data_IF_156161443392
#
_entry.id   IF_156161443392
#
_cell.length_a   1.000
_cell.length_b   1.000
_cell.length_c   1.000
_cell.angle_alpha   90.00
_cell.angle_beta   90.00
_cell.angle_gamma   90.00
#
_symmetry.space_group_name_H-M   'P 1'
#
loop_
_entity.id
_entity.type
_entity.pdbx_description
1 polymer ?
#
# COMPACT_ATOMS: atom_id res chain seq x y z
N UNK A 1 -3.59 -18.01 -13.32
CA UNK A 1 -4.78 -16.80 -12.61
C UNK A 1 -3.97 -16.40 -11.51
N UNK A 2 -3.62 -15.28 -11.18
CA UNK A 2 -2.97 -15.43 -9.91
C UNK A 2 -4.32 -14.45 -9.08
N UNK A 3 -4.42 -15.52 -8.09
CA UNK A 3 -5.31 -14.89 -7.42
C UNK A 3 -4.90 -13.98 -6.32
N UNK A 4 -5.69 -12.61 -6.62
CA UNK A 4 -5.47 -11.79 -5.99
C UNK A 4 -6.05 -12.14 -4.50
N UNK A 5 -5.71 -12.03 -3.41
CA UNK A 5 -6.59 -12.20 -2.25
C UNK A 5 -7.33 -10.81 -2.19
N UNK A 6 -8.61 -11.06 -2.30
CA UNK A 6 -9.19 -9.79 -1.68
C UNK A 6 -8.85 -9.34 -0.33
N UNK A 7 -8.09 -8.30 -0.30
CA UNK A 7 -7.61 -7.93 1.17
C UNK A 7 -9.05 -7.97 1.92
N UNK A 8 -9.62 -8.69 3.01
CA UNK A 8 -10.29 -8.25 3.97
C UNK A 8 -9.57 -7.14 4.86
N UNK A 9 -9.16 -5.97 4.44
CA UNK A 9 -9.45 -4.66 5.04
C UNK A 9 -9.99 -4.50 6.41
N UNK A 10 -10.31 -5.18 7.70
CA UNK A 10 -11.50 -4.75 8.42
C UNK A 10 -11.25 -3.37 8.51
N UNK A 11 -9.88 -2.86 8.87
CA UNK A 11 -9.76 -1.18 8.99
C UNK A 11 -9.28 -0.41 7.58
N UNK A 12 -10.08 -0.51 6.92
CA UNK A 12 -9.69 0.48 5.37
C UNK A 12 -8.97 1.90 5.84
N UNK A 13 -7.61 1.88 5.87
CA UNK A 13 -7.24 3.21 5.71
C UNK A 13 -7.07 3.96 5.12
N UNK A 14 -8.53 4.28 4.11
CA UNK A 14 -8.80 5.23 3.29
C UNK A 14 -10.17 5.02 2.73
N UNK A 15 -10.76 6.43 2.82
CA UNK A 15 -12.10 6.51 2.63
C UNK A 15 -12.51 6.29 1.20
N UNK A 16 -11.94 5.90 0.23
CA UNK A 16 -12.33 4.94 -1.17
C UNK A 16 -11.23 4.29 -1.78
N UNK A 17 -11.41 3.55 -2.00
CA UNK A 17 -10.24 2.64 -2.37
C UNK A 17 -9.46 2.39 -3.45
N UNK A 18 -8.04 2.96 -2.96
CA UNK A 18 -7.66 3.36 -4.12
C UNK A 18 -6.76 2.01 -5.38
N UNK A 19 -7.31 0.96 -4.72
CA UNK A 19 -7.13 0.42 -6.13
C UNK A 19 -8.20 0.38 -7.38
N UNK A 20 -9.23 0.36 -7.14
CA UNK A 20 -9.94 0.91 -8.03
C UNK A 20 -10.22 1.55 -8.94
N UNK A 21 -9.23 3.01 -8.96
CA UNK A 21 -9.21 4.10 -9.60
C UNK A 21 -7.57 4.40 -10.06
N UNK A 22 -7.29 5.07 -11.72
CA UNK A 22 -6.31 5.06 -11.70
C UNK A 22 -5.79 6.00 -11.05
N UNK A 23 -6.38 7.51 -10.35
CA UNK A 23 -6.04 8.37 -9.96
C UNK A 23 -5.98 7.91 -8.23
N UNK A 24 -6.02 6.61 -7.50
CA UNK A 24 -6.30 5.92 -6.45
C UNK A 24 -5.05 5.27 -6.65
N UNK A 25 -4.21 4.38 -7.76
CA UNK A 25 -3.43 3.88 -7.73
C UNK A 25 -1.88 4.58 -8.09
N UNK A 26 -2.23 5.42 -8.73
CA UNK A 26 -1.35 6.67 -8.79
C UNK A 26 -0.68 7.48 -7.37
N UNK A 27 -2.01 7.72 -6.56
CA UNK A 27 -1.59 8.26 -5.41
C UNK A 27 -0.91 7.77 -4.47
N UNK A 28 -1.21 6.16 -4.46
CA UNK A 28 -0.23 4.91 -3.76
C UNK A 28 0.89 5.44 -4.27
N UNK A 29 1.54 4.86 -5.54
CA UNK A 29 2.65 4.39 -6.26
C UNK A 29 3.29 5.67 -6.20
N UNK A 30 3.00 6.95 -6.68
CA UNK A 30 3.96 8.48 -6.23
C UNK A 30 4.25 8.79 -4.90
N UNK A 31 3.34 7.95 -3.97
CA UNK A 31 3.49 8.23 -2.53
C UNK A 31 4.43 7.53 -2.38
N UNK A 32 4.76 6.32 -2.69
CA UNK A 32 5.79 5.03 -2.64
C UNK A 32 6.99 6.50 -2.58
N UNK A 33 7.43 6.75 -4.08
CA UNK A 33 8.72 7.21 -4.65
C UNK A 33 8.90 8.25 -4.36
N UNK A 34 8.10 9.26 -3.91
CA UNK A 34 8.29 10.55 -3.36
C UNK A 34 9.01 10.60 -2.19
N UNK A 35 8.23 9.48 -0.82
CA UNK A 35 8.60 9.40 0.03
C UNK A 35 9.87 8.55 0.55
N UNK A 36 10.18 7.98 -0.51
CA UNK A 36 11.81 7.15 -1.28
C UNK A 36 13.26 8.43 -1.18
N UNK A 37 12.70 9.34 -2.33
CA UNK A 37 13.26 10.32 -2.32
C UNK A 37 13.39 11.29 -1.46
N UNK A 38 12.45 12.38 -1.29
CA UNK A 38 12.51 13.00 -0.14
C UNK A 38 12.37 12.91 1.66
N UNK A 39 11.40 11.82 1.71
CA UNK A 39 11.04 11.47 3.10
C UNK A 39 10.07 11.68 3.61
N UNK A 40 9.74 11.31 4.48
CA UNK A 40 8.36 11.50 5.24
C UNK A 40 8.00 12.91 5.64
N UNK A 41 8.72 13.53 6.36
CA UNK A 41 8.62 14.88 6.82
C UNK A 41 8.73 15.89 6.11
N UNK A 42 9.29 15.67 4.67
CA UNK A 42 8.77 16.26 3.64
C UNK A 42 7.76 16.31 2.54
N UNK A 43 7.20 15.11 2.27
CA UNK A 43 5.81 14.61 1.84
C UNK A 43 4.91 15.41 2.42
N UNK A 44 4.19 15.55 1.46
CA UNK A 44 2.63 15.86 1.47
C UNK A 44 1.56 16.03 0.49
N UNK A 45 0.47 16.20 0.92
CA UNK A 45 -0.41 15.31 -0.33
C UNK A 45 -0.52 16.58 -1.51
N UNK A 46 0.04 17.98 -1.03
CA UNK A 46 -0.18 18.75 -2.14
C UNK A 46 1.03 18.56 -2.66
N UNK A 47 1.99 18.40 -2.51
CA UNK A 47 3.52 17.64 -3.67
C UNK A 47 2.92 16.55 -4.40
N UNK A 48 2.21 15.77 -3.67
CA UNK A 48 1.57 14.36 -4.38
C UNK A 48 0.95 14.94 -5.49
N UNK A 49 -0.54 16.00 -5.05
CA UNK A 49 -1.52 16.07 -6.00
C UNK A 49 -0.52 16.76 -7.26
N UNK A 50 0.00 17.54 -7.03
CA UNK A 50 0.80 18.57 -8.14
C UNK A 50 2.01 17.40 -9.08
N UNK A 51 2.44 16.39 -8.18
CA UNK A 51 3.10 15.49 -9.08
C UNK A 51 2.41 15.02 -10.38
N UNK A 52 1.25 14.40 -9.72
CA UNK A 52 0.41 13.39 -10.55
C UNK A 52 -0.89 14.55 -11.14
N UNK A 53 -1.17 15.52 -11.41
CA UNK A 53 -1.47 16.50 -12.36
C UNK A 53 -3.02 16.44 -11.68
N UNK A 54 -3.45 16.35 -10.54
CA UNK A 54 -4.54 16.36 -9.36
C UNK A 54 -4.64 17.87 -8.70
N UNK A 55 -6.00 17.67 -7.63
CA UNK A 55 -6.24 18.63 -7.25
C UNK A 55 -5.78 17.24 -5.32
N UNK A 56 -5.41 18.50 -4.76
CA UNK A 56 -5.32 18.11 -3.38
C UNK A 56 -6.38 17.56 -2.53
N UNK A 57 -7.89 18.31 -2.76
CA UNK A 57 -8.80 17.63 -2.52
C UNK A 57 -9.03 16.48 -3.13
N UNK A 58 -8.89 15.81 -4.46
CA UNK A 58 -8.88 14.34 -4.86
C UNK A 58 -8.20 13.78 -4.12
N UNK A 59 -6.68 14.18 -3.57
CA UNK A 59 -6.43 13.08 -2.63
C UNK A 59 -6.58 13.03 -1.17
N UNK A 60 -7.67 13.28 -0.88
CA UNK A 60 -8.37 13.80 0.54
C UNK A 60 -9.39 13.01 0.59
N UNK A 61 -9.92 12.30 -1.21
CA UNK A 61 -11.09 11.77 -1.47
C UNK A 61 -10.76 10.30 -0.99
N UNK A 62 -9.29 10.20 -1.06
CA UNK A 62 -8.55 8.78 -0.87
C UNK A 62 -7.81 8.27 0.60
N UNK A 63 -7.60 9.39 1.07
CA UNK A 63 -7.16 9.84 2.71
C UNK A 63 -7.41 10.98 3.50
N UNK A 64 -7.72 10.50 4.63
CA UNK A 64 -7.75 12.02 5.43
C UNK A 64 -7.02 12.62 5.71
N UNK A 65 -5.34 11.85 6.05
CA UNK A 65 -4.50 12.46 6.24
C UNK A 65 -3.54 11.90 5.61
N UNK A 66 -1.84 11.97 6.15
CA UNK A 66 -0.45 11.88 5.92
C UNK A 66 -0.66 10.27 6.45
N UNK A 67 -1.20 9.83 7.71
CA UNK A 67 -1.02 9.22 8.74
C UNK A 67 -1.68 7.97 7.91
N UNK A 68 -3.15 8.40 7.78
CA UNK A 68 -3.70 7.07 7.00
C UNK A 68 -3.29 6.63 5.70
N UNK A 69 -2.88 7.59 4.98
CA UNK A 69 -1.84 6.71 3.86
C UNK A 69 -0.79 6.12 4.52
N UNK A 70 0.36 6.43 5.48
CA UNK A 70 1.29 5.32 5.81
C UNK A 70 0.48 3.99 6.29
N UNK A 71 -0.22 4.02 6.78
CA UNK A 71 -1.06 3.20 7.96
C UNK A 71 -1.51 2.42 6.51
N UNK A 72 -2.58 2.62 5.42
CA UNK A 72 -2.41 1.85 4.14
C UNK A 72 -1.16 1.47 3.63
N UNK A 73 -0.22 2.02 3.79
CA UNK A 73 1.18 1.97 2.56
C UNK A 73 1.70 0.48 3.79
N UNK A 74 2.10 0.92 4.90
CA UNK A 74 2.41 -0.39 5.74
C UNK A 74 1.14 -1.97 5.47
N UNK A 75 0.29 -1.53 5.73
CA UNK A 75 -0.68 -2.77 5.78
C UNK A 75 -0.77 -3.32 4.68
N UNK A 76 -0.47 -2.86 3.23
CA UNK A 76 -0.75 -3.23 2.29
C UNK A 76 0.43 -4.39 1.94
N UNK A 77 1.82 -3.52 2.71
CA UNK A 77 2.99 -4.34 2.81
C UNK A 77 2.80 -5.61 3.14
N UNK A 78 2.66 -5.69 4.55
CA UNK A 78 2.33 -6.85 4.91
C UNK A 78 1.31 -7.77 4.42
N UNK A 79 0.40 -7.33 3.66
CA UNK A 79 -0.69 -8.44 3.05
C UNK A 79 0.28 -8.54 1.71
N UNK A 80 1.32 -7.89 1.18
CA UNK A 80 1.80 -8.65 -0.02
C UNK A 80 3.21 -9.81 0.74
N UNK A 81 3.48 -9.07 1.99
CA UNK A 81 4.74 -9.93 2.18
C UNK A 81 4.07 -11.28 2.74
N UNK A 82 2.97 -11.33 3.65
CA UNK A 82 2.08 -12.44 4.36
C UNK A 82 1.74 -13.43 3.00
N UNK A 83 1.10 -12.89 1.76
CA UNK A 83 0.89 -13.97 0.49
C UNK A 83 2.56 -14.33 0.21
N UNK A 84 3.30 -13.78 0.02
CA UNK A 84 4.93 -14.50 -0.50
C UNK A 84 4.88 -15.28 0.64
N UNK A 85 4.79 -15.08 1.93
CA UNK A 85 4.70 -16.48 3.38
C UNK A 85 4.42 -17.53 2.90
N UNK A 86 3.30 -17.36 2.42
CA UNK A 86 2.46 -18.55 2.82
C UNK A 86 2.49 -19.07 1.28
N UNK A 87 2.91 -18.47 0.30
CA UNK A 87 3.18 -18.93 -1.12
C UNK A 87 4.66 -20.23 -0.90
N UNK A 88 5.59 -19.35 -0.06
CA UNK A 88 6.88 -20.42 -0.43
C UNK A 88 6.77 -21.85 0.95
N UNK A 89 5.91 -21.10 1.90
CA UNK A 89 5.75 -22.44 2.99
C UNK A 89 4.83 -23.44 2.70
N UNK A 90 3.48 -23.02 1.13
CA UNK A 90 3.33 -24.52 0.67
C UNK A 90 3.96 -25.21 0.09
N UNK A 91 4.12 -26.08 0.44
CA UNK A 91 4.53 -27.65 -0.15
C UNK A 91 5.37 -28.12 0.77
N UNK A 92 6.10 -27.22 1.53
CA UNK A 92 7.26 -27.94 3.01
C UNK A 92 6.82 -28.03 4.34
N UNK A 93 7.12 -29.50 4.78
CA UNK A 93 6.68 -30.82 5.40
C UNK A 93 7.10 -30.07 6.47
N UNK A 94 8.99 -29.74 6.51
CA UNK A 94 9.54 -29.46 7.36
C UNK A 94 9.42 -28.06 8.47
N UNK A 95 9.34 -27.69 9.35
CA UNK A 95 9.40 -26.53 10.07
C UNK A 95 10.36 -25.93 10.27
N UNK A 96 11.55 -26.53 10.54
CA UNK A 96 12.61 -25.93 10.34
C UNK A 96 13.16 -24.68 9.00
N UNK A 97 12.41 -25.88 7.60
CA UNK A 97 13.04 -25.26 6.08
C UNK A 97 11.72 -24.20 6.30
N UNK A 98 10.26 -23.93 6.91
CA UNK A 98 9.47 -22.84 7.12
C UNK A 98 10.10 -21.53 7.69
N UNK A 99 10.75 -21.56 8.51
CA UNK A 99 11.61 -20.82 9.32
C UNK A 99 12.92 -19.76 8.46
N UNK A 100 13.85 -20.66 7.96
CA UNK A 100 14.62 -19.68 6.86
C UNK A 100 13.81 -19.22 5.91
N UNK A 101 12.72 -19.11 5.49
CA UNK A 101 11.95 -18.10 4.56
C UNK A 101 11.32 -17.60 4.79
N UNK A 102 11.07 -17.25 6.17
CA UNK A 102 10.76 -16.37 6.92
C UNK A 102 11.51 -14.81 7.57
#
# INVERSE_FOLDING_TARGET
>A
MLLRPTIKLSDSHYLKNPEETELGRNIVGHSILMIEEMGIEQFTFKKLAEKIGSTEASVYRYFENKHQLLLYLISWYWTWLNHRIIHYIEGKSNRQERLEVA
#
